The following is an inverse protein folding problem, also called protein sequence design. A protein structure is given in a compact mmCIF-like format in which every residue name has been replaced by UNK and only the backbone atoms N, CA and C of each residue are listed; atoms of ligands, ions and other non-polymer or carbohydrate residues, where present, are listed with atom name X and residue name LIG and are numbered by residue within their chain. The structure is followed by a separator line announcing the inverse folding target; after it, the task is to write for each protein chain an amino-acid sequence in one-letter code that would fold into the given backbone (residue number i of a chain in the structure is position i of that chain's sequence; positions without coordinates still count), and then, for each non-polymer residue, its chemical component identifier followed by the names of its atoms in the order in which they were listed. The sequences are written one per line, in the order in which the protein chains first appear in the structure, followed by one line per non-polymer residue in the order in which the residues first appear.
data_IF_592286776558
#
_entry.id   IF_592286776558
#
_cell.length_a   1.000
_cell.length_b   1.000
_cell.length_c   1.000
_cell.angle_alpha   90.00
_cell.angle_beta   90.00
_cell.angle_gamma   90.00
#
_symmetry.space_group_name_H-M   'P 1'
#
loop_
_entity.id
_entity.type
_entity.pdbx_description
1 polymer ?
#
# COMPACT_ATOMS: atom_id res chain seq x y z
N UNK A 1 -26.67 -45.49 -52.14
CA UNK A 1 -26.75 -46.05 -50.76
C UNK A 1 -24.92 -46.10 -50.99
N UNK A 2 -24.24 -45.65 -49.96
CA UNK A 2 -22.66 -45.34 -49.48
C UNK A 2 -22.19 -43.84 -50.48
N UNK A 3 -22.41 -42.65 -50.09
CA UNK A 3 -21.10 -41.45 -49.22
C UNK A 3 -19.83 -42.36 -50.19
N UNK A 4 -18.90 -41.29 -50.36
CA UNK A 4 -17.67 -41.26 -49.91
C UNK A 4 -17.55 -39.99 -49.22
N UNK A 5 -17.34 -40.06 -47.76
CA UNK A 5 -16.99 -39.06 -46.88
C UNK A 5 -15.43 -38.82 -47.31
N UNK A 6 -14.71 -38.80 -48.13
CA UNK A 6 -13.32 -38.72 -48.00
C UNK A 6 -13.03 -37.37 -49.01
N UNK A 7 -13.90 -36.45 -49.67
CA UNK A 7 -13.40 -35.10 -50.23
C UNK A 7 -13.76 -34.27 -49.41
N UNK A 8 -14.41 -34.15 -48.13
CA UNK A 8 -14.97 -33.06 -47.36
C UNK A 8 -13.39 -32.99 -46.53
N UNK A 9 -12.83 -33.83 -46.04
CA UNK A 9 -11.84 -33.63 -44.86
C UNK A 9 -10.47 -33.05 -45.62
N UNK A 10 -10.48 -33.08 -46.55
CA UNK A 10 -8.72 -32.55 -47.61
C UNK A 10 -9.19 -30.78 -47.50
N UNK A 11 -10.52 -30.19 -47.47
CA UNK A 11 -10.88 -28.60 -47.39
C UNK A 11 -10.76 -27.96 -45.97
N UNK A 12 -10.83 -28.64 -44.97
CA UNK A 12 -10.75 -27.84 -44.10
C UNK A 12 -9.53 -28.13 -43.15
N UNK A 13 -8.36 -28.70 -43.26
CA UNK A 13 -7.10 -28.77 -42.75
C UNK A 13 -5.97 -27.65 -43.23
N UNK A 14 -6.15 -27.14 -44.25
CA UNK A 14 -5.06 -26.04 -44.72
C UNK A 14 -5.63 -24.58 -44.16
N UNK A 15 -6.38 -24.24 -43.83
CA UNK A 15 -7.07 -23.11 -43.41
C UNK A 15 -6.87 -23.00 -42.08
N UNK A 16 -6.73 -23.74 -41.04
CA UNK A 16 -6.60 -23.21 -39.47
C UNK A 16 -5.27 -22.94 -38.70
N UNK A 17 -3.93 -23.76 -39.50
CA UNK A 17 -2.73 -23.52 -38.96
C UNK A 17 -2.13 -22.57 -38.70
N UNK A 18 -2.74 -21.13 -39.66
CA UNK A 18 -1.32 -20.20 -40.04
C UNK A 18 -2.23 -18.74 -39.33
N UNK A 19 -3.28 -19.22 -38.64
CA UNK A 19 -4.12 -17.57 -38.01
C UNK A 19 -3.52 -17.97 -36.65
N UNK A 20 -3.16 -19.27 -35.90
CA UNK A 20 -2.53 -19.26 -34.31
C UNK A 20 -1.63 -19.13 -34.17
N UNK A 21 -0.63 -18.56 -34.75
CA UNK A 21 0.89 -18.77 -34.61
C UNK A 21 1.46 -16.87 -34.50
N UNK A 22 -0.05 -16.11 -34.93
CA UNK A 22 0.44 -14.51 -35.12
C UNK A 22 -0.46 -14.09 -34.02
N UNK A 23 -1.16 -14.40 -33.03
CA UNK A 23 -1.59 -13.86 -31.83
C UNK A 23 -1.02 -14.06 -30.46
N UNK A 24 0.58 -14.74 -30.54
CA UNK A 24 0.69 -14.92 -28.82
C UNK A 24 2.28 -13.88 -29.26
N UNK A 25 2.70 -13.15 -30.08
CA UNK A 25 3.62 -12.31 -29.79
C UNK A 25 3.53 -10.97 -29.64
N UNK A 26 2.63 -10.21 -29.04
CA UNK A 26 3.08 -8.96 -28.82
C UNK A 26 1.28 -8.56 -27.82
N UNK A 27 1.35 -8.32 -26.15
CA UNK A 27 2.19 -7.37 -25.62
C UNK A 27 2.94 -8.38 -24.55
N UNK A 28 4.36 -8.95 -24.48
CA UNK A 28 5.09 -9.40 -23.17
C UNK A 28 5.76 -7.50 -23.14
N UNK A 29 5.02 -6.69 -23.53
CA UNK A 29 5.45 -5.10 -22.97
C UNK A 29 4.42 -4.74 -22.11
N UNK A 30 3.98 -4.83 -21.25
CA UNK A 30 3.21 -4.46 -20.26
C UNK A 30 3.64 -4.58 -18.75
N UNK A 31 5.03 -4.62 -19.26
CA UNK A 31 6.12 -4.24 -17.82
C UNK A 31 5.56 -2.72 -17.18
N UNK A 32 4.78 -2.68 -16.63
CA UNK A 32 4.48 -1.30 -16.12
C UNK A 32 5.68 -1.30 -15.10
N UNK A 33 6.72 -0.52 -15.72
CA UNK A 33 7.75 0.42 -15.65
C UNK A 33 7.71 0.46 -14.14
N UNK A 34 8.03 -0.31 -13.35
CA UNK A 34 8.46 0.18 -11.86
C UNK A 34 9.22 1.06 -11.56
N UNK A 35 9.88 1.90 -12.38
CA UNK A 35 10.53 2.78 -12.33
C UNK A 35 10.25 3.87 -11.76
N UNK A 36 8.74 4.17 -11.39
CA UNK A 36 8.32 5.60 -10.70
C UNK A 36 7.82 5.29 -9.28
N UNK A 37 7.84 4.03 -8.14
CA UNK A 37 7.24 4.05 -6.75
C UNK A 37 8.53 4.68 -6.81
N UNK A 38 7.84 6.24 -5.89
CA UNK A 38 8.81 7.07 -5.32
C UNK A 38 9.55 6.32 -3.97
N UNK A 39 10.30 6.05 -4.56
CA UNK A 39 11.58 5.46 -2.85
C UNK A 39 12.10 5.97 -1.89
N UNK A 40 11.30 7.09 -1.23
CA UNK A 40 11.69 7.88 -0.24
C UNK A 40 12.88 7.49 0.50
N UNK A 41 13.71 7.05 0.68
CA UNK A 41 14.58 6.36 1.49
C UNK A 41 15.30 7.32 2.65
N UNK A 42 15.13 6.45 3.75
CA UNK A 42 15.50 7.15 4.96
C UNK A 42 16.84 6.75 5.88
N UNK A 43 17.61 7.34 5.95
CA UNK A 43 18.92 6.85 6.08
C UNK A 43 19.41 7.80 7.07
N UNK A 44 18.60 6.90 8.64
CA UNK A 44 19.16 6.93 10.07
C UNK A 44 18.14 7.92 10.51
N UNK A 45 17.03 8.81 10.36
CA UNK A 45 16.41 9.75 10.67
C UNK A 45 16.14 9.23 12.44
N UNK A 46 15.68 8.36 12.60
CA UNK A 46 15.79 7.78 14.06
C UNK A 46 16.74 6.67 14.92
N UNK A 47 17.68 6.74 13.98
CA UNK A 47 18.54 6.10 14.48
C UNK A 47 18.41 4.41 13.77
N UNK A 48 17.30 3.97 13.14
CA UNK A 48 16.96 2.99 12.18
C UNK A 48 16.36 4.09 11.23
N UNK A 49 15.95 3.95 9.85
CA UNK A 49 14.94 4.08 8.80
C UNK A 49 13.70 4.28 9.71
N UNK A 50 13.43 5.46 9.56
CA UNK A 50 11.83 5.63 9.96
C UNK A 50 11.42 6.86 8.73
N UNK A 51 9.72 7.13 8.69
CA UNK A 51 9.34 8.25 8.17
C UNK A 51 7.74 8.33 8.62
N UNK A 52 7.46 9.92 8.72
CA UNK A 52 6.61 10.38 9.37
C UNK A 52 5.82 11.56 8.05
N UNK A 53 4.43 11.02 8.11
CA UNK A 53 3.65 11.74 6.73
C UNK A 53 2.41 12.11 7.87
N UNK A 54 1.39 13.01 7.37
CA UNK A 54 0.37 13.41 8.20
C UNK A 54 -1.06 13.18 6.45
N UNK A 55 -1.59 12.61 6.83
CA UNK A 55 -2.42 12.93 5.58
C UNK A 55 -4.03 13.19 6.17
N UNK A 56 -4.27 14.41 5.29
CA UNK A 56 -5.41 14.57 5.56
C UNK A 56 -6.62 14.54 4.70
N UNK A 57 -7.55 13.42 5.11
CA UNK A 57 -8.80 12.95 5.25
C UNK A 57 -10.16 13.62 5.01
N UNK A 58 -10.99 13.58 4.40
CA UNK A 58 -12.32 13.69 4.11
C UNK A 58 -13.12 12.73 5.28
N UNK A 59 -13.42 13.61 6.05
CA UNK A 59 -14.71 12.47 7.39
C UNK A 59 -14.41 13.64 8.77
N UNK A 60 -14.94 12.71 9.69
CA UNK A 60 -14.80 12.73 11.20
C UNK A 60 -13.58 11.96 11.55
N UNK A 61 -13.28 11.82 12.96
CA UNK A 61 -12.47 11.33 13.82
C UNK A 61 -12.46 9.49 13.98
N UNK A 62 -13.76 9.31 14.18
CA UNK A 62 -14.21 8.36 14.67
C UNK A 62 -14.34 7.43 13.82
N UNK A 63 -15.03 7.54 12.22
CA UNK A 63 -15.25 6.50 11.30
C UNK A 63 -13.81 6.69 10.67
N UNK A 64 -12.86 7.10 10.35
CA UNK A 64 -11.49 7.01 10.17
C UNK A 64 -11.20 6.41 11.24
N UNK A 65 -10.75 6.52 12.50
CA UNK A 65 -10.15 5.34 13.16
C UNK A 65 -10.49 4.01 13.29
N UNK A 66 -12.52 3.90 12.68
CA UNK A 66 -12.64 2.24 12.58
C UNK A 66 -11.68 1.92 11.18
N UNK A 67 -12.00 2.68 10.32
CA UNK A 67 -11.23 2.26 8.89
C UNK A 67 -9.78 2.04 8.97
N UNK A 68 -9.07 2.34 9.74
CA UNK A 68 -7.54 2.50 10.05
C UNK A 68 -7.38 1.26 10.52
N UNK A 69 -8.07 0.70 12.22
CA UNK A 69 -8.18 -0.40 12.91
C UNK A 69 -8.78 -1.55 12.20
N UNK A 70 -9.77 -1.53 11.46
CA UNK A 70 -10.55 -2.64 10.52
C UNK A 70 -8.97 -2.84 9.53
N UNK A 71 -8.52 -1.98 8.62
CA UNK A 71 -7.24 -2.33 7.66
C UNK A 71 -6.54 -3.46 8.27
N UNK A 72 -5.59 -2.49 9.85
CA UNK A 72 -5.19 -3.43 10.40
C UNK A 72 -5.36 -4.79 10.85
N UNK A 73 -6.53 -5.35 11.45
CA UNK A 73 -6.97 -6.21 11.70
C UNK A 73 -7.61 -7.32 10.14
N UNK A 74 -7.54 -6.80 9.34
CA UNK A 74 -7.69 -7.75 8.64
C UNK A 74 -6.63 -8.23 7.51
N UNK A 75 -5.55 -7.62 8.12
CA UNK A 75 -4.19 -7.64 6.86
C UNK A 75 -3.91 -6.78 6.20
N UNK A 76 -4.69 -5.49 6.27
CA UNK A 76 -4.51 -4.94 5.12
C UNK A 76 -4.66 -5.49 3.44
N UNK A 77 -4.24 -4.84 2.56
CA UNK A 77 -4.44 -5.71 1.20
C UNK A 77 -3.28 -6.38 0.58
N UNK A 78 -2.22 -6.98 1.41
CA UNK A 78 -1.86 -7.64 1.17
C UNK A 78 -1.66 -9.09 1.99
N UNK A 79 -2.21 -8.49 3.17
CA UNK A 79 -1.85 -9.30 4.45
C UNK A 79 -1.07 -9.25 5.70
N UNK A 80 -0.18 -8.16 5.47
CA UNK A 80 0.94 -8.05 5.85
C UNK A 80 1.29 -7.11 6.95
N UNK A 81 -0.09 -6.42 7.19
CA UNK A 81 -0.74 -5.38 8.22
C UNK A 81 -0.81 -5.99 9.24
N UNK A 82 -0.43 -5.90 10.67
CA UNK A 82 -1.10 -6.68 11.74
C UNK A 82 -1.48 -5.77 12.79
N UNK A 83 -2.92 -5.29 13.27
CA UNK A 83 -3.63 -4.70 14.41
C UNK A 83 -2.39 -4.80 15.90
N UNK A 84 -2.32 -4.09 16.68
CA UNK A 84 -1.91 -4.42 17.81
C UNK A 84 -2.67 -3.81 18.80
N UNK A 85 -2.42 -2.67 19.09
CA UNK A 85 -3.42 -1.75 20.04
C UNK A 85 -3.66 -0.59 19.79
N UNK A 86 -5.10 0.69 20.24
CA UNK A 86 -5.53 1.53 20.28
C UNK A 86 -6.08 2.46 21.68
N UNK A 87 -6.16 3.51 21.52
CA UNK A 87 -6.65 4.13 22.61
C UNK A 87 -7.78 5.17 21.93
N UNK A 88 -8.72 5.43 22.53
CA UNK A 88 -9.73 6.83 22.51
C UNK A 88 -9.56 7.45 23.41
N UNK A 89 -9.05 9.08 23.09
CA UNK A 89 -8.17 10.23 23.71
C UNK A 89 -8.62 11.19 23.93
N UNK A 90 -10.33 11.19 23.15
CA UNK A 90 -11.82 12.12 23.61
C UNK A 90 -11.13 12.89 24.81
N UNK A 91 -11.50 12.09 25.87
CA UNK A 91 -11.31 12.50 27.56
C UNK A 91 -10.28 13.13 27.74
N UNK A 92 -9.16 13.20 26.97
CA UNK A 92 -8.01 13.72 27.60
C UNK A 92 -7.42 15.07 27.50
N UNK A 93 -8.60 15.84 26.46
CA UNK A 93 -8.33 17.05 26.11
C UNK A 93 -6.78 17.42 25.60
N UNK A 94 -6.37 16.96 25.14
CA UNK A 94 -5.44 16.76 23.80
C UNK A 94 -5.66 16.43 22.04
N UNK A 95 -4.69 16.68 20.86
CA UNK A 95 -4.92 17.18 20.37
C UNK A 95 -5.54 16.17 19.27
N UNK A 96 -4.87 15.02 19.47
CA UNK A 96 -5.61 13.57 19.03
C UNK A 96 -6.66 13.15 20.08
N UNK A 97 -7.54 12.54 18.67
CA UNK A 97 -8.46 11.63 19.09
C UNK A 97 -8.82 10.39 19.30
N UNK A 98 -7.37 9.64 18.30
CA UNK A 98 -7.23 8.29 18.74
C UNK A 98 -6.13 7.93 18.52
N UNK A 99 -5.68 7.16 18.98
CA UNK A 99 -4.20 6.81 18.87
C UNK A 99 -4.50 4.92 18.27
N UNK A 100 -3.45 4.70 17.14
CA UNK A 100 -3.76 3.16 17.02
C UNK A 100 -2.23 2.87 16.65
N UNK A 101 -2.16 1.63 17.02
CA UNK A 101 -0.69 0.91 16.72
C UNK A 101 -0.98 -0.74 15.75
N UNK A 102 -0.24 -0.65 15.22
CA UNK A 102 -0.16 -1.87 14.01
C UNK A 102 1.44 -2.05 13.77
N UNK A 103 1.81 -3.25 13.12
CA UNK A 103 3.32 -3.66 12.49
C UNK A 103 3.24 -3.81 10.85
N UNK A 104 3.77 -3.64 10.06
CA UNK A 104 3.92 -3.91 9.18
C UNK A 104 5.05 -5.92 9.07
N UNK A 105 4.58 -6.56 8.48
CA UNK A 105 6.00 -7.68 8.72
C UNK A 105 6.10 -8.56 7.42
N UNK A 106 7.02 -8.33 7.14
CA UNK A 106 8.15 -9.07 5.54
C UNK A 106 7.40 -10.33 5.75
N UNK A 107 7.68 -11.48 4.80
CA UNK A 107 7.80 -13.03 4.00
C UNK A 107 8.83 -13.39 5.13
N UNK A 108 8.27 -14.43 5.98
CA UNK A 108 8.97 -14.95 7.21
C UNK A 108 9.08 -13.97 8.61
N UNK A 109 8.90 -12.90 8.54
CA UNK A 109 8.97 -12.45 9.88
C UNK A 109 10.12 -11.62 10.28
N UNK A 110 10.67 -11.41 8.92
CA UNK A 110 12.16 -10.97 8.90
C UNK A 110 12.77 -9.22 8.89
N UNK A 111 11.64 -8.60 8.44
CA UNK A 111 11.09 -7.35 8.61
C UNK A 111 10.08 -6.89 9.55
N UNK A 112 10.61 -6.21 10.10
CA UNK A 112 8.92 -5.59 11.27
C UNK A 112 9.35 -4.56 10.68
N UNK A 113 8.26 -3.81 10.99
CA UNK A 113 7.97 -2.10 11.12
C UNK A 113 6.95 -1.69 12.03
N UNK A 114 7.06 -1.13 13.21
CA UNK A 114 5.83 -0.25 13.68
C UNK A 114 5.56 0.51 13.04
N UNK A 115 4.17 0.66 13.04
CA UNK A 115 2.96 1.28 12.80
C UNK A 115 2.39 2.37 13.73
N UNK A 116 2.81 3.91 13.65
CA UNK A 116 1.43 4.03 14.08
C UNK A 116 0.94 5.69 14.08
N UNK A 117 -0.74 6.12 14.37
CA UNK A 117 -1.21 6.67 13.60
C UNK A 117 -1.94 7.50 14.76
N UNK A 118 -1.83 8.46 14.64
CA UNK A 118 -2.72 9.38 15.80
C UNK A 118 -3.59 10.28 15.26
N UNK A 119 -4.67 10.25 14.97
CA UNK A 119 -6.02 10.56 14.36
C UNK A 119 -6.56 11.97 15.28
N UNK A 120 -5.96 12.70 14.80
CA UNK A 120 -6.29 14.38 15.42
C UNK A 120 -7.74 14.61 15.28
N UNK A 121 -8.05 15.84 16.08
CA UNK A 121 -9.61 16.86 15.58
C UNK A 121 -9.91 16.25 14.76
N UNK A 122 -11.55 16.48 14.16
CA UNK A 122 -11.98 16.71 12.48
C UNK A 122 -12.29 18.77 13.18
N UNK A 123 -11.51 19.05 12.07
CA UNK A 123 -11.41 20.49 12.08
C UNK A 123 -12.62 21.05 10.87
N UNK A 124 -13.59 21.94 11.28
CA UNK A 124 -14.85 21.51 10.78
C UNK A 124 -15.95 20.24 10.28
N UNK A 125 -15.35 19.15 10.94
CA UNK A 125 -16.30 18.20 10.92
C UNK A 125 -16.21 17.41 9.61
N UNK A 126 -15.32 17.80 8.94
CA UNK A 126 -15.26 17.41 7.57
C UNK A 126 -13.78 16.98 7.20
N UNK A 127 -12.86 17.64 7.73
CA UNK A 127 -11.51 17.08 7.16
C UNK A 127 -10.96 16.64 8.77
N UNK A 128 -10.06 15.82 8.55
CA UNK A 128 -9.11 14.87 9.54
C UNK A 128 -7.91 14.84 8.88
N UNK A 129 -6.64 15.06 10.50
CA UNK A 129 -5.38 15.29 9.88
C UNK A 129 -5.15 13.66 10.76
N UNK A 130 -4.59 13.06 10.01
CA UNK A 130 -3.70 11.56 10.55
C UNK A 130 -2.27 11.82 10.57
N UNK A 131 -1.63 11.98 11.80
CA UNK A 131 0.01 11.42 11.60
C UNK A 131 0.17 10.04 11.59
N UNK A 132 0.93 9.94 10.69
CA UNK A 132 1.51 8.25 10.12
C UNK A 132 2.76 8.17 10.99
N UNK A 133 3.52 7.27 11.55
CA UNK A 133 4.82 6.83 11.70
C UNK A 133 5.02 5.37 11.38
N UNK A 134 6.27 5.51 10.48
CA UNK A 134 6.36 4.13 10.45
C UNK A 134 7.72 3.95 10.98
N UNK A 135 8.64 2.98 11.33
CA UNK A 135 9.81 3.06 11.92
C UNK A 135 10.48 1.56 11.59
N UNK A 136 11.42 0.72 11.48
CA UNK A 136 12.30 -0.32 11.08
C UNK A 136 12.79 -0.59 12.70
N UNK A 137 12.38 -2.13 13.20
CA UNK A 137 12.41 -2.71 14.08
C UNK A 137 14.05 -3.33 13.95
N UNK A 138 14.81 -3.78 12.68
CA UNK A 138 16.07 -4.23 12.74
C UNK A 138 16.81 -3.27 12.65
N UNK A 139 17.70 -3.45 14.07
CA UNK A 139 18.84 -3.11 14.07
C UNK A 139 20.02 -3.28 12.71
N UNK A 140 20.42 -1.61 12.25
CA UNK A 140 21.15 -1.74 10.84
C UNK A 140 20.47 -1.59 9.75
N UNK A 141 19.05 -0.60 9.52
CA UNK A 141 18.85 -1.05 8.73
C UNK A 141 18.86 0.56 8.03
N UNK A 142 19.59 1.12 7.71
CA UNK A 142 19.92 2.31 7.69
C UNK A 142 19.94 2.78 6.21
N UNK A 143 19.34 3.66 5.55
CA UNK A 143 18.63 3.79 4.37
C UNK A 143 17.76 2.61 3.82
N UNK A 144 16.73 2.35 4.75
CA UNK A 144 16.59 0.81 4.04
C UNK A 144 15.59 1.23 2.76
N UNK A 145 15.33 0.72 1.57
CA UNK A 145 14.64 1.20 -0.01
C UNK A 145 13.71 1.92 0.15
N UNK A 146 13.58 2.75 1.13
CA UNK A 146 12.02 3.53 1.01
C UNK A 146 11.00 2.73 1.91
N UNK A 147 11.45 1.75 2.66
CA UNK A 147 10.00 0.37 2.89
C UNK A 147 9.08 1.51 3.70
N UNK A 148 9.38 2.04 5.24
CA UNK A 148 9.13 3.18 5.94
C UNK A 148 7.79 3.91 5.07
N UNK A 149 8.49 4.52 4.32
CA UNK A 149 7.27 5.22 3.72
C UNK A 149 6.37 4.32 2.66
N UNK A 150 6.73 3.37 1.89
CA UNK A 150 6.26 2.45 1.14
C UNK A 150 5.03 1.70 2.19
N UNK A 151 4.93 1.53 2.87
CA UNK A 151 4.12 0.90 4.08
C UNK A 151 2.95 2.01 4.43
N UNK A 152 3.48 3.18 4.92
CA UNK A 152 2.30 4.29 4.88
C UNK A 152 1.97 4.58 4.09
N UNK A 153 1.97 4.53 2.76
CA UNK A 153 1.57 5.23 1.20
C UNK A 153 0.75 4.18 0.88
N UNK A 154 1.14 3.06 0.74
CA UNK A 154 0.45 1.37 0.71
C UNK A 154 -0.79 1.42 1.48
N UNK A 155 -0.62 1.69 2.95
CA UNK A 155 -1.59 1.56 4.08
C UNK A 155 -2.95 2.24 3.18
N UNK A 156 -2.61 3.59 3.05
CA UNK A 156 -3.72 5.19 2.66
C UNK A 156 -4.33 4.43 1.30
N UNK A 157 -3.35 3.97 0.46
CA UNK A 157 -3.67 3.20 -0.71
C UNK A 157 -4.47 2.01 -0.78
N UNK A 158 -4.85 1.07 0.01
CA UNK A 158 -5.30 0.02 0.49
C UNK A 158 -6.50 0.39 0.77
N UNK A 159 -6.75 1.20 2.04
CA UNK A 159 -7.98 1.98 2.19
C UNK A 159 -8.86 2.65 1.09
N UNK A 160 -8.47 2.88 -0.12
CA UNK A 160 -9.32 3.72 -1.00
C UNK A 160 -9.64 4.51 -0.73
N UNK A 161 -9.20 5.53 0.17
CA UNK A 161 -9.87 6.93 1.00
C UNK A 161 -9.01 7.88 -0.40
N UNK A 162 -9.22 9.53 -0.76
CA UNK A 162 -8.68 10.22 -1.18
C UNK A 162 -8.33 10.90 0.01
N UNK A 163 -6.80 11.43 -0.10
CA UNK A 163 -6.32 12.16 1.04
C UNK A 163 -5.17 13.37 0.02
N UNK A 164 -4.80 13.94 0.77
CA UNK A 164 -3.54 14.96 0.80
C UNK A 164 -2.24 14.59 1.54
N UNK A 165 -1.12 14.23 1.09
CA UNK A 165 0.12 13.95 2.02
C UNK A 165 0.92 15.29 2.57
N UNK A 166 1.57 15.17 3.68
CA UNK A 166 2.22 16.49 3.81
C UNK A 166 3.37 15.55 4.14
N UNK A 167 4.28 15.70 4.13
CA UNK A 167 5.84 15.02 4.45
C UNK A 167 6.36 16.27 5.77
N UNK A 168 6.06 14.87 6.64
CA UNK A 168 6.62 15.55 8.23
C UNK A 168 8.03 15.71 8.54
N UNK A 169 8.58 14.61 8.44
CA UNK A 169 9.82 13.76 8.84
C UNK A 169 10.81 12.80 8.31
N UNK A 170 11.97 12.41 8.14
CA UNK A 170 11.99 11.09 7.31
C UNK A 170 11.67 10.88 6.02
N UNK A 171 12.43 10.32 5.31
CA UNK A 171 11.64 9.82 4.16
C UNK A 171 11.79 10.84 2.97
N UNK A 172 12.62 11.40 2.88
CA UNK A 172 12.36 13.16 2.21
C UNK A 172 12.23 12.46 0.63
N UNK A 173 11.20 13.50 -0.02
CA UNK A 173 10.99 13.36 -1.45
C UNK A 173 12.08 13.51 -2.61
N UNK A 174 12.42 12.74 -3.08
CA UNK A 174 13.77 12.58 -4.36
C UNK A 174 13.53 13.92 -5.21
N UNK A 175 14.44 14.77 -4.99
CA UNK A 175 14.09 15.95 -6.05
C UNK A 175 14.18 15.23 -7.63
N UNK A 176 13.00 16.09 -8.30
CA UNK A 176 12.58 15.57 -9.59
C UNK A 176 14.47 15.73 -10.15
#
# INVERSE_FOLDING_TARGET
MEEDMTTIMAILTTRCIVVFLIVITLPAYARCQLSDIDLRKDCGTCGNACCALQFIVGGSSEPIYEEFSNFLMKGGTDGWYFYSDSTDLRSQNVSADFIIQGYYSSILNRYQNTLNFAVEKSTNLQMVSVRAFSISNVTGTYCDAGQNYKNLVQFMIGLKMPYTEVHIWGCPKTKP
#
